data_IF_842502429999
#
_entry.id   IF_842502429999
#
_cell.length_a   1.000
_cell.length_b   1.000
_cell.length_c   1.000
_cell.angle_alpha   90.00
_cell.angle_beta   90.00
_cell.angle_gamma   90.00
#
_symmetry.space_group_name_H-M   'P 1'
#
loop_
_entity.id
_entity.type
_entity.pdbx_description
1 polymer ?
#
# COMPACT_ATOMS: atom_id res chain seq x y z
N UNK A 1 -22.92 -18.80 -22.09
CA UNK A 1 -22.00 -18.60 -23.37
C UNK A 1 -22.20 -16.54 -22.91
N UNK A 2 -22.84 -16.05 -22.79
CA UNK A 2 -22.76 -14.89 -22.72
C UNK A 2 -21.86 -14.07 -21.12
N UNK A 3 -22.67 -14.97 -20.21
CA UNK A 3 -21.62 -14.97 -19.06
C UNK A 3 -20.15 -15.39 -19.05
N UNK A 4 -19.87 -15.85 -19.51
CA UNK A 4 -18.46 -16.35 -19.44
C UNK A 4 -18.01 -15.00 -20.32
N UNK A 5 -18.23 -14.62 -21.60
CA UNK A 5 -17.41 -13.74 -22.15
C UNK A 5 -17.39 -12.42 -21.64
N UNK A 6 -18.46 -11.96 -20.78
CA UNK A 6 -18.74 -11.24 -20.15
C UNK A 6 -17.55 -11.23 -18.79
N UNK A 7 -17.43 -12.38 -18.38
CA UNK A 7 -16.18 -12.45 -17.62
C UNK A 7 -14.84 -12.52 -17.78
N UNK A 8 -14.39 -12.54 -19.30
CA UNK A 8 -13.33 -12.47 -20.15
C UNK A 8 -13.13 -11.02 -20.03
N UNK A 9 -14.35 -10.24 -20.89
CA UNK A 9 -14.12 -8.77 -21.29
C UNK A 9 -14.05 -8.11 -19.80
N UNK A 10 -14.69 -8.31 -18.57
CA UNK A 10 -14.24 -7.38 -17.83
C UNK A 10 -13.36 -7.70 -16.51
N UNK A 11 -12.88 -8.73 -16.56
CA UNK A 11 -12.36 -9.71 -15.62
C UNK A 11 -12.62 -9.78 -14.77
N UNK A 12 -14.07 -9.89 -14.60
CA UNK A 12 -14.99 -9.94 -13.66
C UNK A 12 -15.19 -11.95 -12.96
N UNK A 13 -14.05 -12.64 -13.33
CA UNK A 13 -13.42 -13.89 -12.44
C UNK A 13 -12.55 -13.39 -11.14
N UNK A 14 -12.06 -12.43 -11.59
CA UNK A 14 -11.80 -11.73 -9.74
C UNK A 14 -12.76 -11.08 -9.48
N UNK A 15 -12.43 -11.48 -7.66
CA UNK A 15 -13.37 -11.28 -6.77
C UNK A 15 -13.29 -8.97 -6.72
N UNK A 16 -14.78 -8.63 -6.56
CA UNK A 16 -14.62 -7.21 -6.80
C UNK A 16 -14.18 -6.35 -5.51
N UNK A 17 -13.66 -7.09 -5.09
CA UNK A 17 -12.97 -6.56 -3.36
C UNK A 17 -11.47 -6.67 -3.65
N UNK A 18 -10.93 -7.51 -4.46
CA UNK A 18 -9.63 -7.51 -4.84
C UNK A 18 -8.96 -6.62 -6.05
N UNK A 19 -9.93 -6.19 -6.86
CA UNK A 19 -9.69 -5.33 -7.77
C UNK A 19 -10.26 -3.69 -7.74
N UNK A 20 -10.92 -3.63 -6.16
CA UNK A 20 -10.96 -2.42 -5.39
C UNK A 20 -10.06 -1.96 -4.71
N UNK A 21 -9.25 -3.11 -4.24
CA UNK A 21 -8.36 -3.01 -3.32
C UNK A 21 -6.73 -2.47 -4.13
N UNK A 22 -6.66 -3.10 -5.92
CA UNK A 22 -5.28 -3.00 -6.26
C UNK A 22 -6.21 -1.91 -7.28
N UNK A 23 -6.71 -1.17 -7.30
CA UNK A 23 -7.17 0.19 -8.29
C UNK A 23 -6.39 1.36 -8.12
N UNK A 24 -6.26 1.74 -6.71
CA UNK A 24 -5.02 2.89 -6.80
C UNK A 24 -4.28 2.94 -7.13
N UNK A 25 -3.59 1.75 -7.06
CA UNK A 25 -1.87 1.75 -7.47
C UNK A 25 -1.87 1.36 -9.17
N UNK A 26 -3.38 0.93 -9.71
CA UNK A 26 -3.53 0.61 -11.57
C UNK A 26 -3.32 2.18 -11.92
N UNK A 27 -4.34 2.95 -10.77
CA UNK A 27 -4.49 4.38 -11.68
C UNK A 27 -3.16 5.24 -11.24
N UNK A 28 -2.24 4.78 -10.18
CA UNK A 28 -0.74 5.13 -10.38
C UNK A 28 0.25 4.98 -11.17
N UNK A 29 -0.01 3.75 -11.36
CA UNK A 29 0.90 3.05 -12.80
C UNK A 29 0.44 3.91 -13.49
N UNK A 30 -0.66 3.91 -14.52
CA UNK A 30 -1.33 4.61 -15.21
C UNK A 30 -1.13 5.80 -15.68
N UNK A 31 -0.65 6.78 -14.28
CA UNK A 31 -0.76 7.98 -14.58
C UNK A 31 0.74 8.44 -14.95
N UNK A 32 1.84 7.36 -14.02
CA UNK A 32 3.24 7.16 -14.23
C UNK A 32 3.42 7.11 -16.28
N UNK A 33 2.48 6.57 -16.60
CA UNK A 33 2.38 6.17 -18.00
C UNK A 33 1.91 7.26 -18.92
N UNK A 34 0.56 7.94 -18.68
CA UNK A 34 0.36 9.25 -18.83
C UNK A 34 1.84 10.36 -19.46
N UNK A 35 2.21 10.12 -17.68
CA UNK A 35 3.74 11.20 -17.99
C UNK A 35 4.60 10.34 -19.01
N UNK A 36 4.98 9.69 -19.07
CA UNK A 36 6.23 9.34 -19.88
C UNK A 36 5.61 9.06 -21.29
N UNK A 37 4.38 8.77 -21.64
CA UNK A 37 4.06 9.19 -23.09
C UNK A 37 3.51 10.13 -23.78
N UNK A 38 2.93 11.38 -22.99
CA UNK A 38 2.97 12.41 -23.20
C UNK A 38 4.43 13.24 -23.38
N UNK A 39 5.63 12.93 -23.02
CA UNK A 39 6.56 13.14 -22.88
C UNK A 39 7.36 12.72 -24.00
N UNK A 40 7.36 11.10 -24.00
CA UNK A 40 7.76 10.97 -25.47
C UNK A 40 6.91 11.37 -26.69
N UNK A 41 5.81 11.77 -26.97
CA UNK A 41 5.01 12.55 -28.12
C UNK A 41 5.67 14.02 -28.18
N UNK A 42 5.88 14.34 -26.60
CA UNK A 42 6.43 15.97 -27.02
C UNK A 42 7.78 15.92 -27.48
N UNK A 43 8.48 14.98 -26.94
CA UNK A 43 9.92 15.13 -28.12
C UNK A 43 9.92 14.73 -29.85
N UNK A 44 8.55 13.59 -29.92
CA UNK A 44 8.80 13.74 -31.42
C UNK A 44 8.31 14.56 -31.85
N UNK A 45 6.79 15.40 -31.70
CA UNK A 45 6.40 16.93 -31.87
C UNK A 45 7.33 17.59 -32.18
N UNK A 46 8.22 17.62 -31.43
CA UNK A 46 9.60 19.06 -31.41
C UNK A 46 10.54 18.14 -32.63
N UNK A 47 10.93 17.17 -32.53
CA UNK A 47 11.46 16.66 -33.95
C UNK A 47 10.94 16.92 -34.83
N UNK A 48 9.34 16.94 -35.34
CA UNK A 48 8.54 16.68 -36.32
C UNK A 48 8.82 18.88 -36.85
N UNK A 49 8.79 19.70 -35.38
CA UNK A 49 8.77 20.60 -35.78
C UNK A 49 9.94 21.27 -36.53
N UNK A 50 10.97 20.98 -36.26
CA UNK A 50 12.55 21.09 -36.68
C UNK A 50 12.18 20.87 -38.11
N UNK A 51 12.03 19.11 -38.22
CA UNK A 51 12.01 19.19 -39.89
C UNK A 51 11.02 20.30 -40.72
N UNK A 52 10.25 20.91 -40.20
CA UNK A 52 9.52 21.69 -41.16
C UNK A 52 10.11 22.89 -41.43
N UNK A 53 11.32 23.33 -40.57
CA UNK A 53 12.43 24.07 -40.64
C UNK A 53 13.20 24.07 -41.71
N UNK A 54 13.86 22.65 -41.64
CA UNK A 54 14.66 22.03 -42.13
C UNK A 54 14.22 21.67 -43.68
N UNK A 55 13.41 21.13 -43.92
CA UNK A 55 12.64 20.45 -45.02
C UNK A 55 11.53 20.78 -45.76
N UNK A 56 11.59 21.92 -46.90
CA UNK A 56 10.44 22.68 -47.06
C UNK A 56 9.10 21.59 -47.13
N UNK A 57 9.02 20.30 -47.40
CA UNK A 57 8.49 19.22 -47.76
C UNK A 57 7.62 19.28 -46.77
N UNK A 58 8.11 19.69 -45.54
CA UNK A 58 7.22 19.36 -43.86
C UNK A 58 6.58 20.65 -43.79
N UNK A 59 6.48 21.66 -44.39
CA UNK A 59 6.16 23.47 -44.07
C UNK A 59 4.17 23.20 -44.03
N UNK A 60 3.97 22.38 -45.06
CA UNK A 60 2.46 22.05 -45.05
C UNK A 60 1.96 21.36 -43.87
N UNK A 61 2.59 20.76 -42.88
CA UNK A 61 2.13 19.90 -41.37
C UNK A 61 2.83 20.87 -40.13
N UNK A 62 3.06 22.33 -40.46
CA UNK A 62 3.49 22.70 -38.98
C UNK A 62 2.71 22.96 -38.33
N UNK A 63 1.41 23.60 -38.60
CA UNK A 63 0.56 23.89 -38.01
C UNK A 63 0.12 22.50 -36.98
N UNK A 64 -0.45 21.53 -37.61
CA UNK A 64 -0.68 20.49 -37.67
C UNK A 64 0.40 19.88 -36.06
N UNK A 65 1.61 19.68 -36.49
CA UNK A 65 2.65 19.25 -36.01
C UNK A 65 2.96 20.73 -34.23
N UNK A 66 2.29 21.57 -34.25
CA UNK A 66 2.41 22.57 -33.73
C UNK A 66 0.76 21.75 -32.18
N UNK A 67 -0.13 22.19 -33.27
CA UNK A 67 -1.22 21.61 -31.95
C UNK A 67 -0.89 20.42 -31.78
N UNK A 68 -0.46 19.36 -32.29
CA UNK A 68 -0.04 18.30 -31.43
C UNK A 68 0.99 18.10 -30.35
N UNK A 69 1.62 19.05 -30.49
CA UNK A 69 2.71 19.30 -29.23
C UNK A 69 2.03 19.58 -27.76
N UNK A 70 0.98 21.20 -28.46
CA UNK A 70 0.64 21.95 -27.26
C UNK A 70 -0.96 20.85 -26.39
N UNK A 71 -1.19 20.36 -27.26
CA UNK A 71 -2.21 19.33 -26.92
C UNK A 71 -1.23 17.89 -25.83
N UNK A 72 -0.47 17.73 -25.76
CA UNK A 72 0.32 16.59 -25.39
C UNK A 72 1.25 17.41 -24.53
N UNK A 73 1.50 18.73 -24.28
CA UNK A 73 1.96 19.28 -23.26
C UNK A 73 1.14 19.56 -22.67
N UNK A 74 -0.23 19.83 -22.43
CA UNK A 74 -1.40 20.03 -21.68
C UNK A 74 -1.65 18.84 -20.88
N UNK A 75 -1.70 17.97 -21.72
CA UNK A 75 -1.94 16.38 -20.92
C UNK A 75 -0.65 16.32 -19.95
N UNK A 76 0.28 16.53 -20.40
CA UNK A 76 1.67 16.00 -19.42
C UNK A 76 1.44 16.99 -18.22
N UNK A 77 1.43 18.42 -18.30
CA UNK A 77 0.91 19.00 -17.14
C UNK A 77 -0.53 18.55 -16.33
N UNK A 78 -1.55 18.09 -16.93
CA UNK A 78 -2.12 17.36 -16.47
C UNK A 78 -2.39 16.38 -15.63
N UNK A 79 -1.64 15.04 -16.10
CA UNK A 79 -0.84 14.40 -15.82
C UNK A 79 -0.10 14.45 -14.06
N UNK A 80 0.70 15.16 -14.39
CA UNK A 80 1.85 15.54 -13.28
C UNK A 80 1.10 16.66 -11.85
N UNK A 81 -0.46 17.51 -12.32
CA UNK A 81 -0.64 18.58 -11.35
C UNK A 81 -1.61 18.25 -11.07
N UNK A 82 -2.75 17.54 -11.87
CA UNK A 82 -3.74 17.49 -11.30
C UNK A 82 -4.51 15.70 -11.25
N UNK A 83 -3.98 15.26 -11.67
CA UNK A 83 -4.39 13.71 -11.66
C UNK A 83 -3.86 13.31 -10.23
N UNK A 84 -2.87 13.50 -9.69
CA UNK A 84 -2.46 13.35 -8.13
C UNK A 84 -4.01 13.69 -7.80
N UNK A 85 -4.75 14.27 -7.65
CA UNK A 85 -6.09 15.07 -6.42
C UNK A 85 -7.26 14.35 -7.71
N UNK A 86 -7.26 14.16 -8.76
CA UNK A 86 -8.61 14.01 -9.19
C UNK A 86 -7.91 12.25 -10.41
N UNK A 87 -7.57 11.39 -9.42
CA UNK A 87 -7.18 10.43 -10.29
C UNK A 87 -8.64 9.80 -11.84
N UNK A 88 -9.95 10.54 -11.94
CA UNK A 88 -10.73 10.03 -12.93
C UNK A 88 -9.87 10.72 -13.90
N UNK A 89 -9.17 11.62 -14.02
CA UNK A 89 -8.67 12.46 -15.32
C UNK A 89 -7.94 11.30 -16.10
N UNK A 90 -7.15 10.43 -15.50
CA UNK A 90 -5.98 9.70 -16.44
C UNK A 90 -6.67 8.86 -17.57
N UNK A 91 -7.92 8.29 -17.05
CA UNK A 91 -8.32 7.87 -18.61
C UNK A 91 -8.60 8.91 -19.59
N UNK A 92 -9.01 10.06 -19.30
CA UNK A 92 -9.61 11.07 -20.00
C UNK A 92 -8.04 11.39 -21.09
N UNK A 93 -7.19 11.58 -20.10
CA UNK A 93 -5.71 12.02 -20.56
C UNK A 93 -5.52 11.17 -21.90
N UNK A 94 -5.18 10.02 -21.20
CA UNK A 94 -5.24 8.41 -21.88
C UNK A 94 -5.47 8.81 -23.30
N UNK A 95 -7.12 8.79 -23.87
CA UNK A 95 -7.59 8.96 -24.52
C UNK A 95 -7.62 10.26 -25.46
N UNK A 96 -6.77 11.35 -24.85
CA UNK A 96 -6.64 12.60 -25.48
C UNK A 96 -5.56 12.22 -26.00
N UNK A 97 -4.65 11.88 -25.19
CA UNK A 97 -3.16 11.41 -25.93
C UNK A 97 -3.42 10.50 -27.11
N UNK A 98 -4.42 9.58 -27.22
CA UNK A 98 -4.16 8.63 -28.48
C UNK A 98 -5.13 8.96 -29.26
N UNK A 99 -5.95 9.49 -29.25
CA UNK A 99 -6.77 10.53 -30.53
C UNK A 99 -5.98 11.47 -31.33
N UNK A 100 -4.95 12.18 -30.65
CA UNK A 100 -4.21 13.03 -30.68
C UNK A 100 -2.83 12.48 -31.46
N UNK A 101 -2.53 11.86 -31.61
CA UNK A 101 -1.44 11.12 -32.81
C UNK A 101 -2.20 10.15 -33.99
N UNK A 102 -3.18 9.55 -33.57
CA UNK A 102 -4.59 9.52 -35.02
C UNK A 102 -4.97 10.07 -35.21
N UNK A 103 -5.29 11.58 -34.86
CA UNK A 103 -5.71 12.37 -35.74
C UNK A 103 -4.31 13.14 -36.70
N UNK A 104 -3.76 12.99 -36.07
CA UNK A 104 -2.33 14.20 -36.45
C UNK A 104 -1.64 13.09 -37.22
N UNK A 105 -1.74 11.72 -37.01
CA UNK A 105 -1.77 10.80 -38.33
C UNK A 105 -2.33 11.10 -39.94
N UNK A 106 -3.13 10.81 -39.74
CA UNK A 106 -4.68 11.16 -40.86
C UNK A 106 -4.38 12.82 -41.23
N UNK A 107 -4.38 13.63 -40.75
CA UNK A 107 -3.95 14.71 -41.33
C UNK A 107 -2.62 15.16 -41.88
N UNK A 108 -1.47 14.42 -41.47
CA UNK A 108 0.13 14.57 -42.12
C UNK A 108 -0.10 13.21 -43.16
N UNK A 109 -1.11 12.52 -43.63
CA UNK A 109 -1.16 11.65 -44.82
C UNK A 109 -1.67 11.82 -46.39
N UNK A 110 -2.11 13.00 -45.37
CA UNK A 110 -2.92 14.10 -46.87
C UNK A 110 -1.65 14.60 -47.46
N UNK A 111 -0.56 15.18 -46.92
CA UNK A 111 0.60 16.05 -46.87
C UNK A 111 1.61 15.14 -47.60
N UNK A 112 1.87 13.72 -47.04
CA UNK A 112 3.05 13.14 -47.11
C UNK A 112 2.45 11.54 -46.76
N UNK A 113 2.83 10.93 -48.25
CA UNK A 113 2.16 9.18 -48.48
C UNK A 113 3.39 9.01 -48.22
N UNK A 114 3.63 8.01 -47.63
CA UNK A 114 3.55 7.12 -47.17
C UNK A 114 3.57 6.59 -45.21
N UNK A 115 3.44 7.51 -44.84
CA UNK A 115 3.42 7.87 -43.17
C UNK A 115 2.15 7.44 -42.35
N UNK A 116 1.58 6.32 -43.01
CA UNK A 116 0.32 5.44 -42.10
C UNK A 116 1.01 4.88 -40.89
N UNK A 117 1.99 4.92 -40.73
CA UNK A 117 2.57 4.00 -39.44
C UNK A 117 2.16 4.66 -38.27
N UNK A 118 1.95 5.83 -37.90
CA UNK A 118 1.76 6.85 -36.80
C UNK A 118 0.49 6.38 -36.13
N UNK A 119 -0.51 6.21 -37.16
CA UNK A 119 -2.13 6.16 -37.34
C UNK A 119 -2.20 3.87 -36.50
N UNK A 120 -1.08 3.43 -37.09
CA UNK A 120 -0.86 2.22 -36.22
C UNK A 120 -0.17 1.95 -35.41
N UNK A 121 0.37 2.86 -34.91
CA UNK A 121 1.12 2.93 -33.29
C UNK A 121 0.33 3.23 -32.30
N UNK A 122 -0.98 3.97 -32.28
CA UNK A 122 -1.62 4.52 -31.28
C UNK A 122 -2.77 2.89 -31.21
N UNK A 123 -3.13 2.21 -32.32
CA UNK A 123 -3.90 1.17 -32.16
C UNK A 123 -3.18 -0.23 -31.81
N UNK A 124 -1.68 -0.39 -31.31
CA UNK A 124 -0.58 -1.43 -30.66
C UNK A 124 -0.06 -0.92 -29.56
N UNK A 125 -0.05 0.87 -29.09
CA UNK A 125 1.06 1.00 -28.04
C UNK A 125 -0.32 1.15 -26.79
N UNK A 126 -1.25 1.53 -27.43
CA UNK A 126 -2.36 1.90 -25.73
C UNK A 126 -2.72 0.98 -25.41
N UNK A 127 -3.24 -0.34 -25.94
CA UNK A 127 -3.78 -1.20 -24.95
C UNK A 127 -2.55 -2.29 -24.16
N UNK A 128 -1.33 -2.08 -24.71
CA UNK A 128 -0.34 -2.47 -24.00
C UNK A 128 0.35 -1.86 -23.08
N UNK A 129 -0.05 0.02 -22.88
CA UNK A 129 0.47 0.64 -21.71
C UNK A 129 -0.18 0.62 -21.18
N UNK A 130 -1.29 0.86 -21.20
CA UNK A 130 -2.55 1.25 -20.36
C UNK A 130 -2.80 -0.08 -19.81
N UNK A 131 -3.41 0.04 -18.81
CA UNK A 131 -3.81 -1.10 -17.80
C UNK A 131 -4.97 -0.61 -17.57
N UNK A 132 -6.03 -1.23 -18.51
CA UNK A 132 -7.13 -1.38 -19.24
C UNK A 132 -8.13 -2.95 -18.70
N UNK A 133 -9.63 -3.06 -18.37
CA UNK A 133 -10.04 -4.23 -18.87
C UNK A 133 -10.41 -4.12 -20.33
N UNK A 134 -10.45 -5.23 -21.08
CA UNK A 134 -10.29 -5.71 -22.70
C UNK A 134 -11.45 -4.85 -23.01
N UNK A 135 -12.87 -4.93 -22.70
CA UNK A 135 -14.11 -4.00 -22.85
C UNK A 135 -13.25 -2.52 -23.01
N UNK A 136 -13.41 -1.91 -21.84
CA UNK A 136 -12.87 -0.31 -22.49
C UNK A 136 -11.47 -0.53 -23.64
N UNK A 137 -10.27 -1.27 -23.44
CA UNK A 137 -10.11 -1.60 -24.97
C UNK A 137 -11.00 -1.55 -25.89
N UNK A 138 -11.64 -2.20 -26.36
CA UNK A 138 -12.23 -2.36 -27.55
C UNK A 138 -13.24 -1.34 -27.99
N UNK A 139 -13.96 -0.76 -26.19
CA UNK A 139 -14.37 0.70 -27.30
C UNK A 139 -13.74 1.69 -27.47
N UNK A 140 -12.56 1.52 -26.75
CA UNK A 140 -11.44 2.80 -27.29
C UNK A 140 -10.95 2.73 -29.24
N UNK A 141 -10.65 1.27 -29.09
CA UNK A 141 -10.64 1.23 -30.73
C UNK A 141 -11.36 1.19 -31.78
N UNK A 142 -12.55 0.84 -31.24
CA UNK A 142 -14.09 1.29 -31.72
C UNK A 142 -13.98 2.81 -32.23
N UNK A 143 -13.72 3.45 -30.94
CA UNK A 143 -13.61 5.29 -31.26
C UNK A 143 -13.29 5.57 -32.33
N UNK A 144 -11.81 5.24 -32.07
CA UNK A 144 -10.66 5.39 -33.00
C UNK A 144 -10.61 5.06 -34.62
N UNK A 145 -11.77 3.71 -34.74
CA UNK A 145 -12.10 3.50 -35.89
C UNK A 145 -13.58 4.66 -36.90
N UNK A 146 -14.32 4.19 -35.61
CA UNK A 146 -14.95 5.71 -36.37
C UNK A 146 -14.88 7.34 -36.88
N UNK A 147 -13.19 7.53 -35.93
CA UNK A 147 -12.95 8.73 -35.80
C UNK A 147 -12.08 8.66 -36.72
N UNK A 148 -10.92 7.89 -37.36
CA UNK A 148 -10.93 7.45 -38.65
C UNK A 148 -11.76 7.61 -39.94
N UNK A 149 -12.82 6.64 -39.82
CA UNK A 149 -13.76 7.07 -40.92
C UNK A 149 -14.22 8.15 -41.21
N UNK A 150 -14.84 8.86 -40.81
CA UNK A 150 -15.53 10.33 -40.61
C UNK A 150 -14.06 11.50 -41.20
N UNK A 151 -13.12 11.20 -40.89
CA UNK A 151 -11.85 12.44 -41.10
C UNK A 151 -11.23 11.59 -42.06
N UNK A 152 -10.94 10.55 -42.28
CA UNK A 152 -10.01 9.80 -43.75
C UNK A 152 -10.65 9.88 -44.61
N UNK A 153 -12.03 9.54 -44.48
CA UNK A 153 -12.52 9.27 -45.78
C UNK A 153 -13.44 10.69 -46.75
N UNK A 154 -12.65 11.91 -45.84
CA UNK A 154 -13.02 13.42 -46.49
C UNK A 154 -11.46 13.69 -46.65
N UNK A 155 -10.50 13.02 -46.35
CA UNK A 155 -9.38 14.04 -46.46
C UNK A 155 -8.11 13.62 -47.12
N UNK A 156 -8.12 11.75 -47.38
CA UNK A 156 -7.72 10.93 -47.84
C UNK A 156 -8.02 10.53 -49.16
N UNK A 157 -6.60 10.16 -50.23
CA UNK A 157 -7.70 9.85 -51.60
C UNK A 157 -7.96 8.20 -51.31
N UNK A 158 -8.73 7.48 -52.55
CA UNK A 158 -10.15 6.77 -51.73
C UNK A 158 -9.25 5.45 -52.18
N UNK A 159 -8.08 4.86 -52.33
CA UNK A 159 -7.14 3.91 -52.42
C UNK A 159 -6.24 3.74 -51.51
N UNK A 160 -6.37 4.82 -50.49
CA UNK A 160 -4.56 4.98 -49.29
C UNK A 160 -6.14 4.67 -48.54
N UNK A 161 -7.02 5.33 -48.35
CA UNK A 161 -8.27 5.38 -47.41
C UNK A 161 -8.82 3.94 -47.03
N UNK A 162 -8.95 3.04 -48.55
CA UNK A 162 -9.20 1.50 -47.78
C UNK A 162 -7.97 1.21 -47.46
N UNK A 163 -6.97 1.04 -48.08
CA UNK A 163 -5.96 0.58 -47.40
C UNK A 163 -5.29 0.48 -46.26
N UNK A 164 -5.54 1.61 -45.28
CA UNK A 164 -5.49 1.97 -44.17
C UNK A 164 -6.38 1.91 -43.28
N UNK A 165 -7.61 1.82 -43.74
CA UNK A 165 -8.62 1.40 -43.00
C UNK A 165 -8.60 -0.21 -42.48
N UNK A 166 -8.34 -1.13 -43.74
CA UNK A 166 -8.21 -2.28 -43.67
C UNK A 166 -7.40 -2.77 -42.69
N UNK A 167 -6.13 -1.97 -42.76
CA UNK A 167 -4.98 -2.37 -41.80
C UNK A 167 -5.35 -1.80 -40.45
N UNK A 168 -5.93 -1.32 -40.33
CA UNK A 168 -6.30 -0.56 -39.12
C UNK A 168 -7.28 -0.98 -37.98
N UNK A 169 -8.45 -1.81 -39.07
CA UNK A 169 -9.01 -2.96 -38.84
C UNK A 169 -8.30 -4.39 -38.30
N UNK A 170 -7.70 -4.57 -38.72
CA UNK A 170 -6.44 -5.79 -38.49
C UNK A 170 -5.96 -5.38 -37.26
N UNK A 171 -5.09 -4.10 -37.14
CA UNK A 171 -4.00 -4.29 -36.09
C UNK A 171 -5.00 -4.04 -34.83
N UNK A 172 -5.67 -3.15 -35.00
CA UNK A 172 -7.43 -3.65 -33.85
C UNK A 172 -7.62 -4.78 -33.16
N UNK A 173 -7.55 -5.49 -33.76
CA UNK A 173 -8.21 -7.02 -33.30
C UNK A 173 -6.71 -7.75 -32.87
N UNK A 174 -5.67 -7.29 -33.75
CA UNK A 174 -4.33 -7.70 -33.09
C UNK A 174 -4.20 -7.32 -31.31
N UNK A 175 -4.23 -5.60 -31.76
CA UNK A 175 -3.97 -4.94 -30.53
C UNK A 175 -5.22 -5.35 -29.18
N UNK A 176 -6.39 -5.68 -29.50
CA UNK A 176 -7.35 -6.35 -28.28
C UNK A 176 -6.81 -8.02 -28.19
N UNK A 177 -6.17 -8.42 -28.49
CA UNK A 177 -5.51 -9.78 -28.05
C UNK A 177 -4.34 -9.77 -27.28
N UNK A 178 -3.27 -8.64 -27.69
CA UNK A 178 -2.40 -8.52 -27.27
C UNK A 178 -2.50 -7.91 -26.08
N UNK A 179 -3.24 -6.71 -25.62
CA UNK A 179 -4.22 -5.72 -24.64
C UNK A 179 -4.54 -6.96 -23.32
N UNK A 180 -5.85 -7.85 -23.83
CA UNK A 180 -6.35 -8.52 -22.73
C UNK A 180 -5.25 -9.62 -22.39
N UNK A 181 -4.10 -9.90 -23.00
CA UNK A 181 -3.06 -10.98 -22.40
C UNK A 181 -2.35 -10.27 -21.69
N UNK A 182 -1.95 -8.99 -21.67
CA UNK A 182 -0.91 -8.30 -21.16
C UNK A 182 -1.60 -7.80 -20.10
N UNK A 183 -2.48 -7.26 -20.35
CA UNK A 183 -3.31 -6.45 -19.01
C UNK A 183 -3.90 -7.55 -17.75
N UNK A 184 -4.63 -8.39 -18.63
CA UNK A 184 -4.82 -9.58 -17.24
C UNK A 184 -4.03 -10.20 -16.54
N UNK A 185 -2.36 -10.13 -17.29
CA UNK A 185 -1.20 -10.53 -16.38
C UNK A 185 -0.48 -9.82 -15.60
N UNK A 186 -0.94 -8.44 -15.71
CA UNK A 186 -0.50 -7.24 -14.93
C UNK A 186 -1.19 -7.35 -13.42
N UNK A 187 -2.97 -7.83 -14.11
CA UNK A 187 -4.14 -7.78 -12.69
C UNK A 187 -3.38 -9.12 -12.15
N UNK A 188 -3.51 -10.09 -12.30
CA UNK A 188 -3.18 -11.40 -12.02
C UNK A 188 -1.72 -11.04 -10.94
N UNK A 189 -0.67 -10.42 -11.47
CA UNK A 189 0.68 -9.93 -10.73
C UNK A 189 0.16 -8.62 -9.38
N UNK A 190 -0.93 -7.78 -9.75
CA UNK A 190 -1.08 -7.09 -8.45
C UNK A 190 -2.05 -7.76 -7.42
N UNK A 191 -3.04 -8.56 -8.43
CA UNK A 191 -3.55 -9.55 -6.65
C UNK A 191 -2.55 -9.98 -6.51
N UNK A 192 -1.83 -10.93 -6.89
CA UNK A 192 -0.71 -12.07 -6.47
C UNK A 192 0.30 -11.14 -5.19
N UNK A 193 0.46 -9.83 -5.85
CA UNK A 193 1.16 -9.39 -5.03
C UNK A 193 0.67 -8.98 -3.50
N UNK A 194 -0.46 -8.52 -3.57
CA UNK A 194 -1.23 -7.85 -2.20
C UNK A 194 -1.99 -8.95 -1.17
N UNK A 195 -2.01 -9.96 -1.98
CA UNK A 195 -1.98 -11.30 -1.59
C UNK A 195 -1.09 -11.70 -0.61
N UNK A 196 0.39 -11.92 -1.20
CA UNK A 196 1.22 -12.33 -0.93
C UNK A 196 1.47 -11.25 0.39
N UNK A 197 1.45 -9.71 -0.18
CA UNK A 197 1.88 -8.93 1.66
C UNK A 197 0.95 -8.89 2.91
N UNK A 198 -0.04 -9.53 2.55
CA UNK A 198 -1.65 -10.00 3.70
C UNK A 198 -0.50 -11.20 3.85
N UNK A 199 -0.22 -12.17 3.66
CA UNK A 199 -0.04 -13.18 4.23
C UNK A 199 1.21 -12.96 4.48
N UNK A 200 2.23 -12.14 3.96
CA UNK A 200 3.14 -11.80 4.90
C UNK A 200 3.16 -11.44 6.77
N UNK A 201 1.95 -10.17 6.39
CA UNK A 201 1.54 -9.69 7.44
C UNK A 201 1.31 -10.33 8.23
N UNK A 202 0.21 -11.30 7.94
CA UNK A 202 -0.17 -12.66 8.83
C UNK A 202 0.64 -13.04 9.64
N UNK A 203 1.68 -14.12 9.12
CA UNK A 203 2.91 -14.85 8.85
C UNK A 203 3.44 -14.19 10.25
N UNK A 204 3.82 -12.40 10.22
CA UNK A 204 4.36 -11.59 10.92
C UNK A 204 3.78 -11.59 12.17
N UNK A 205 2.23 -11.40 12.08
CA UNK A 205 1.63 -11.00 13.64
C UNK A 205 1.44 -12.40 13.95
N UNK A 206 1.14 -13.76 13.90
CA UNK A 206 1.48 -14.99 14.21
C UNK A 206 2.88 -15.46 14.96
N UNK A 207 3.82 -15.13 13.97
CA UNK A 207 5.46 -15.17 14.75
C UNK A 207 5.62 -14.20 15.64
N UNK A 208 5.31 -13.06 15.99
CA UNK A 208 6.06 -11.68 16.88
C UNK A 208 4.80 -11.59 17.91
N UNK A 209 3.18 -11.51 17.59
CA UNK A 209 2.72 -11.39 18.37
C UNK A 209 1.81 -12.25 19.62
N UNK A 210 1.41 -11.90 20.60
CA UNK A 210 0.47 -12.78 21.96
C UNK A 210 -0.70 -12.82 21.33
N UNK A 211 -1.41 -14.05 20.56
CA UNK A 211 -2.87 -13.88 20.01
C UNK A 211 -3.90 -13.67 20.98
N UNK A 212 -3.92 -13.48 22.78
CA UNK A 212 -4.93 -13.47 23.32
C UNK A 212 -4.72 -11.93 23.78
N UNK A 213 -3.52 -10.84 23.66
CA UNK A 213 -3.58 -9.74 24.11
C UNK A 213 -3.38 -8.85 22.83
N UNK A 214 -2.94 -9.31 22.10
CA UNK A 214 -2.33 -8.42 20.30
C UNK A 214 -1.40 -7.94 20.94
N UNK A 215 -0.21 -8.00 22.06
CA UNK A 215 0.69 -7.22 22.40
C UNK A 215 1.88 -7.66 21.93
N UNK A 216 3.21 -7.71 21.44
CA UNK A 216 4.32 -8.74 21.31
C UNK A 216 4.63 -10.02 21.79
N UNK A 217 4.85 -10.96 21.60
CA UNK A 217 5.11 -12.31 22.40
C UNK A 217 7.06 -12.45 22.81
N UNK A 218 6.58 -13.12 23.14
CA UNK A 218 8.00 -13.97 24.16
C UNK A 218 9.21 -14.03 22.59
N UNK A 219 9.00 -14.04 21.64
CA UNK A 219 10.23 -14.42 20.24
C UNK A 219 10.43 -13.11 20.49
N UNK A 220 9.11 -11.71 20.22
CA UNK A 220 9.55 -10.71 19.87
C UNK A 220 10.32 -10.45 20.90
N UNK A 221 10.42 -10.45 21.99
CA UNK A 221 11.20 -9.89 23.23
C UNK A 221 12.39 -10.45 22.93
N UNK A 222 12.62 -11.31 22.98
CA UNK A 222 14.08 -12.13 22.99
C UNK A 222 14.65 -11.58 21.90
N UNK A 223 14.02 -11.18 20.47
CA UNK A 223 15.22 -10.53 19.03
C UNK A 223 15.43 -9.16 19.54
N UNK A 224 14.22 -8.67 20.18
CA UNK A 224 14.87 -6.75 20.78
C UNK A 224 15.85 -6.68 21.74
N UNK A 225 15.52 -7.79 22.98
CA UNK A 225 16.55 -7.85 23.61
C UNK A 225 18.28 -7.69 23.11
N UNK A 226 18.72 -9.32 22.41
CA UNK A 226 19.79 -8.90 21.40
C UNK A 226 20.17 -8.18 20.45
N UNK A 227 19.09 -7.32 19.56
CA UNK A 227 19.34 -5.92 19.04
C UNK A 227 20.23 -5.25 20.09
N UNK A 228 19.11 -5.24 21.47
CA UNK A 228 19.64 -3.99 22.04
C UNK A 228 20.82 -4.16 22.96
N UNK A 229 21.26 -5.03 23.22
CA UNK A 229 22.30 -5.96 23.69
C UNK A 229 23.90 -5.14 22.73
N UNK A 230 23.53 -5.61 21.55
CA UNK A 230 24.43 -5.01 20.65
C UNK A 230 24.47 -3.41 20.63
N UNK A 231 23.52 -2.43 21.34
CA UNK A 231 23.78 -1.38 20.92
C UNK A 231 22.86 -0.80 21.73
N UNK A 232 23.55 -0.66 23.39
CA UNK A 232 22.47 0.11 24.15
C UNK A 232 22.07 1.72 23.98
N UNK A 233 21.04 1.87 24.15
CA UNK A 233 20.54 3.28 24.13
C UNK A 233 20.76 4.29 24.98
N UNK A 234 21.41 4.92 25.68
CA UNK A 234 21.72 5.52 26.63
C UNK A 234 20.27 6.16 27.57
N UNK A 235 19.15 6.11 26.95
CA UNK A 235 18.14 6.18 27.35
C UNK A 235 17.37 4.96 27.63
N UNK A 236 17.82 3.79 27.03
CA UNK A 236 17.43 2.69 27.50
C UNK A 236 16.75 2.28 28.91
N UNK A 237 15.05 2.04 29.30
CA UNK A 237 14.77 1.66 30.39
C UNK A 237 13.86 0.11 30.02
N UNK A 238 14.00 -0.05 31.25
CA UNK A 238 13.17 -1.71 31.19
C UNK A 238 12.10 -1.77 32.09
N UNK A 239 10.75 -1.80 31.84
CA UNK A 239 10.09 -1.92 32.95
C UNK A 239 9.51 -3.42 32.93
N UNK A 240 9.82 -4.43 33.89
CA UNK A 240 9.35 -5.53 33.99
C UNK A 240 7.88 -5.66 35.11
N UNK A 241 6.75 -5.99 34.53
CA UNK A 241 5.26 -6.15 35.21
C UNK A 241 4.92 -7.59 35.44
N UNK A 242 3.79 -8.10 36.18
CA UNK A 242 3.68 -8.88 36.73
C UNK A 242 1.96 -8.97 37.07
N UNK A 243 1.38 -9.98 37.04
CA UNK A 243 -0.33 -9.68 37.14
C UNK A 243 -0.73 -10.27 38.60
N UNK A 244 -0.89 -9.22 39.60
CA UNK A 244 -1.60 -9.78 41.17
C UNK A 244 -2.58 -10.49 40.95
N UNK A 245 -2.56 -12.07 41.50
CA UNK A 245 -3.58 -12.78 41.89
C UNK A 245 -4.39 -13.63 40.73
N UNK A 246 -3.31 -13.36 39.19
CA UNK A 246 -4.31 -14.47 38.56
C UNK A 246 -4.68 -15.91 38.60
N UNK A 247 -3.95 -16.64 39.30
CA UNK A 247 -4.05 -17.54 39.70
C UNK A 247 -5.46 -17.95 40.43
N UNK A 248 -5.65 -17.00 41.79
CA UNK A 248 -6.60 -16.96 42.47
C UNK A 248 -7.59 -17.13 41.40
N UNK A 249 -7.51 -15.74 40.64
CA UNK A 249 -9.02 -15.19 39.95
C UNK A 249 -9.26 -16.60 38.72
N UNK A 250 -8.25 -17.55 38.49
CA UNK A 250 -8.35 -18.66 37.36
C UNK A 250 -9.06 -19.71 38.22
N UNK A 251 -8.84 -19.80 39.77
CA UNK A 251 -9.49 -20.90 40.66
C UNK A 251 -10.38 -21.00 40.91
N UNK A 252 -10.87 -19.20 41.10
CA UNK A 252 -12.50 -19.09 41.44
C UNK A 252 -13.46 -18.50 40.28
N UNK A 253 -13.06 -18.22 39.56
CA UNK A 253 -13.73 -17.57 38.77
C UNK A 253 -13.84 -17.71 37.18
N UNK A 254 -12.73 -18.96 37.13
CA UNK A 254 -12.36 -19.52 35.82
C UNK A 254 -11.62 -19.64 34.95
N UNK A 255 -10.72 -19.41 33.97
CA UNK A 255 -9.89 -18.83 32.76
C UNK A 255 -10.85 -18.34 32.17
N UNK A 256 -11.93 -18.20 31.54
CA UNK A 256 -11.75 -16.73 31.12
C UNK A 256 -12.04 -15.38 32.00
N UNK A 257 -12.63 -15.48 33.09
CA UNK A 257 -11.89 -14.10 33.61
C UNK A 257 -10.14 -13.87 34.33
N UNK A 258 -9.70 -15.12 34.17
CA UNK A 258 -8.20 -14.75 33.95
C UNK A 258 -7.81 -14.23 32.94
N UNK A 259 -8.93 -14.90 31.44
CA UNK A 259 -8.01 -14.19 29.94
C UNK A 259 -8.52 -12.48 29.82
N UNK A 260 -9.64 -12.48 30.54
CA UNK A 260 -10.05 -10.57 30.83
C UNK A 260 -9.18 -10.38 31.46
N UNK A 261 -8.85 -10.74 32.76
CA UNK A 261 -7.48 -10.24 33.57
C UNK A 261 -6.37 -9.54 32.67
N UNK A 262 -5.81 -10.94 31.95
CA UNK A 262 -4.72 -10.76 31.03
C UNK A 262 -5.06 -9.47 29.81
N UNK A 263 -5.90 -9.36 29.53
CA UNK A 263 -6.24 -8.43 28.42
C UNK A 263 -6.38 -7.16 28.93
N UNK A 264 -6.88 -7.49 30.04
CA UNK A 264 -7.50 -5.73 30.76
C UNK A 264 -5.86 -5.23 31.26
N UNK A 265 -5.02 -6.11 31.60
CA UNK A 265 -3.32 -5.86 32.17
C UNK A 265 -2.29 -5.25 30.76
N UNK A 266 -3.15 -5.93 29.81
CA UNK A 266 -2.85 -5.00 28.41
C UNK A 266 -2.94 -4.03 27.84
N UNK A 267 -4.09 -3.81 28.02
CA UNK A 267 -4.79 -2.46 27.56
C UNK A 267 -4.25 -1.20 28.40
N UNK A 268 -4.30 -1.78 29.79
CA UNK A 268 -3.78 -0.71 30.96
C UNK A 268 -2.36 -0.63 30.45
N UNK A 269 -1.27 -1.13 30.59
CA UNK A 269 -0.11 -0.71 29.71
C UNK A 269 -0.01 -0.38 28.53
N UNK A 270 -0.33 -0.45 27.76
CA UNK A 270 -0.71 0.02 26.10
C UNK A 270 -1.24 1.68 26.55
N UNK A 271 -2.26 1.76 27.41
CA UNK A 271 -2.49 3.14 27.88
C UNK A 271 -1.74 3.89 28.58
N UNK A 272 -0.55 3.45 28.78
CA UNK A 272 0.23 4.03 30.70
C UNK A 272 1.61 4.28 29.53
N UNK A 273 1.48 3.35 28.52
CA UNK A 273 2.84 3.56 27.79
C UNK A 273 2.29 3.98 26.18
N UNK A 274 1.96 5.34 25.92
CA UNK A 274 1.50 5.51 24.89
C UNK A 274 2.54 5.89 23.74
N UNK A 275 3.32 6.26 23.72
CA UNK A 275 5.17 6.61 23.07
C UNK A 275 6.28 5.25 22.67
N UNK A 276 5.60 4.80 23.21
CA UNK A 276 6.25 2.82 22.80
C UNK A 276 5.21 1.90 22.42
N UNK A 277 6.01 1.44 21.37
CA UNK A 277 5.20 0.06 20.60
C UNK A 277 5.77 -1.53 21.13
N UNK A 278 6.95 -1.28 21.92
CA UNK A 278 7.70 -2.21 22.73
C UNK A 278 7.21 -2.77 24.12
N UNK A 279 6.05 -3.35 23.71
CA UNK A 279 5.47 -4.34 25.06
C UNK A 279 5.22 -5.78 24.69
N UNK A 280 5.72 -6.42 25.45
CA UNK A 280 5.86 -7.66 25.56
C UNK A 280 5.32 -8.46 26.19
N UNK A 281 4.81 -9.56 26.11
CA UNK A 281 3.51 -10.38 27.16
C UNK A 281 4.78 -11.87 26.52
N UNK A 282 5.58 -11.98 27.89
CA UNK A 282 6.74 -12.84 27.88
C UNK A 282 6.60 -14.08 28.52
N UNK A 283 5.42 -14.55 29.18
CA UNK A 283 4.72 -15.33 30.18
C UNK A 283 3.05 -15.27 30.58
N UNK A 284 3.19 -16.01 31.35
CA UNK A 284 0.95 -15.95 31.26
C UNK A 284 0.91 -14.44 31.99
N UNK A 285 1.38 -14.25 33.03
CA UNK A 285 1.28 -12.98 33.74
C UNK A 285 1.90 -12.08 33.61
N UNK A 286 3.18 -11.93 33.16
CA UNK A 286 4.03 -11.95 32.62
C UNK A 286 4.64 -10.45 31.52
N UNK A 287 4.90 -9.33 31.89
CA UNK A 287 4.88 -8.13 30.85
C UNK A 287 5.97 -7.36 30.70
N UNK A 288 6.75 -6.78 29.79
CA UNK A 288 7.85 -6.27 29.55
C UNK A 288 7.88 -4.99 29.01
N UNK A 289 8.28 -3.98 29.34
CA UNK A 289 7.88 -2.60 28.69
C UNK A 289 9.50 -2.24 28.10
N UNK A 290 9.78 -2.13 26.91
CA UNK A 290 11.57 -1.67 26.34
C UNK A 290 11.14 0.06 26.25
N UNK A 291 11.58 0.83 27.20
CA UNK A 291 11.52 2.61 26.25
C UNK A 291 12.91 2.66 26.32
N UNK A 292 13.02 3.10 25.07
CA UNK A 292 14.50 3.69 24.18
C UNK A 292 14.36 5.25 24.11
N UNK A 293 13.80 6.03 24.56
CA UNK A 293 13.53 7.48 24.15
C UNK A 293 14.47 8.50 25.71
N UNK A 294 15.40 9.45 25.58
CA UNK A 294 15.28 9.67 26.30
C UNK A 294 14.57 10.59 27.11
N UNK A 295 14.58 10.83 28.31
CA UNK A 295 14.02 11.87 29.43
C UNK A 295 12.80 11.44 29.29
N UNK A 296 12.13 10.19 29.23
CA UNK A 296 10.46 9.55 29.41
C UNK A 296 10.83 9.30 30.82
N UNK A 297 9.20 9.94 31.38
CA UNK A 297 9.09 9.94 33.04
C UNK A 297 8.26 8.62 33.12
N UNK A 298 9.40 7.40 33.28
CA UNK A 298 8.66 6.49 33.27
C UNK A 298 7.80 6.15 35.22
N UNK A 299 8.07 6.91 36.01
CA UNK A 299 7.49 7.11 37.11
C UNK A 299 5.81 7.24 37.06
N UNK A 300 5.77 8.67 36.17
CA UNK A 300 4.23 8.61 35.99
C UNK A 300 3.54 7.98 34.77
N UNK A 301 4.53 7.08 34.21
CA UNK A 301 3.80 6.01 33.46
C UNK A 301 3.18 4.82 34.06
N UNK A 302 3.68 4.49 35.34
CA UNK A 302 3.95 3.46 36.50
C UNK A 302 2.26 3.95 37.28
N UNK A 303 2.59 5.14 37.50
CA UNK A 303 1.34 6.07 38.55
C UNK A 303 -0.13 5.76 37.45
N UNK A 304 0.29 6.00 36.19
CA UNK A 304 -0.73 5.88 35.41
C UNK A 304 -1.09 4.38 35.10
N UNK A 305 -0.40 3.16 35.19
CA UNK A 305 -1.27 2.15 34.81
C UNK A 305 -1.38 1.53 36.26
N UNK A 306 -1.13 2.44 37.59
CA UNK A 306 -1.82 1.77 38.69
C UNK A 306 -3.53 2.42 38.68
N UNK A 307 -3.76 3.62 38.53
CA UNK A 307 -4.91 3.92 38.50
C UNK A 307 -5.77 3.32 37.52
N UNK A 308 -5.14 3.34 36.06
CA UNK A 308 -5.54 2.49 35.04
C UNK A 308 -6.18 1.27 35.28
N UNK A 309 -5.66 0.11 36.15
CA UNK A 309 -5.77 -0.79 36.79
C UNK A 309 -6.88 -1.07 37.57
N UNK A 310 -6.82 -0.42 38.46
CA UNK A 310 -7.73 -0.14 39.83
C UNK A 310 -8.69 0.50 39.24
N UNK A 311 -8.92 1.12 38.43
CA UNK A 311 -10.22 1.88 37.73
C UNK A 311 -10.86 0.90 36.62
N UNK A 312 -10.14 -0.34 36.19
CA UNK A 312 -10.88 -1.42 35.00
C UNK A 312 -12.32 -1.89 35.36
N UNK A 313 -12.90 -1.82 34.24
CA UNK A 313 -14.03 -2.28 34.41
C UNK A 313 -14.33 -3.33 32.93
N UNK A 314 -13.99 -4.51 33.71
CA UNK A 314 -14.29 -5.51 32.72
C UNK A 314 -15.87 -6.28 32.80
N UNK A 315 -15.69 -7.22 32.74
CA UNK A 315 -17.32 -8.02 32.16
C UNK A 315 -17.47 -8.70 33.51
N UNK A 316 -16.35 -9.26 34.49
CA UNK A 316 -16.07 -10.22 35.57
C UNK A 316 -15.06 -9.41 36.41
N UNK A 317 -14.34 -9.17 36.13
CA UNK A 317 -13.29 -8.10 36.52
C UNK A 317 -13.47 -6.93 36.51
N UNK A 318 -12.95 -6.07 38.01
CA UNK A 318 -13.47 -5.19 38.23
C UNK A 318 -12.29 -4.60 39.15
N UNK A 319 -11.33 -3.66 38.51
CA UNK A 319 -9.83 -3.71 39.44
C UNK A 319 -9.11 -4.80 39.63
N UNK A 320 -7.58 -3.95 39.19
CA UNK A 320 -6.85 -5.08 39.56
C UNK A 320 -5.21 -4.25 39.98
N UNK A 321 -4.69 -5.25 40.45
CA UNK A 321 -3.30 -4.88 40.27
C UNK A 321 -1.79 -5.52 39.86
N UNK A 322 -0.66 -4.66 39.27
CA UNK A 322 0.37 -5.33 38.31
C UNK A 322 1.36 -4.81 39.06
N UNK A 323 2.35 -5.68 40.09
CA UNK A 323 3.31 -5.55 40.43
C UNK A 323 4.46 -5.26 39.59
N UNK A 324 5.10 -4.06 39.36
CA UNK A 324 6.63 -3.31 38.63
C UNK A 324 7.64 -2.89 39.17
N UNK A 325 7.91 -3.41 38.53
CA UNK A 325 9.91 -2.83 38.65
C UNK A 325 10.42 -2.01 37.49
N UNK A 326 11.34 -1.57 37.68
CA UNK A 326 12.21 -0.42 36.58
C UNK A 326 13.52 -0.60 36.88
N UNK A 327 14.86 -0.85 35.72
CA UNK A 327 15.80 -0.63 35.72
C UNK A 327 16.52 0.03 34.74
N UNK A 328 17.64 1.19 34.47
CA UNK A 328 18.01 1.98 33.09
C UNK A 328 19.19 1.79 32.86
N UNK A 329 19.56 1.82 31.72
CA UNK A 329 20.85 2.22 30.88
C UNK A 329 21.78 3.10 32.11
N UNK A 330 21.12 4.55 32.92
CA UNK A 330 21.82 5.28 33.60
C UNK A 330 22.00 4.43 34.59
N UNK A 331 21.74 3.35 35.38
CA UNK A 331 22.18 2.67 36.49
C UNK A 331 23.06 1.53 36.33
N UNK A 332 22.75 0.89 34.81
CA UNK A 332 23.81 0.21 34.45
C UNK A 332 24.44 -0.25 32.90
N UNK A 333 25.09 -0.64 32.42
CA UNK A 333 26.08 -0.45 31.27
C UNK A 333 26.19 -1.57 30.33
N UNK A 334 25.16 -2.51 30.63
CA UNK A 334 25.08 -4.11 30.51
C UNK A 334 23.43 -4.44 30.48
N UNK A 335 22.65 -4.82 29.29
CA UNK A 335 21.44 -5.24 29.50
C UNK A 335 20.92 -6.50 30.00
N UNK A 336 22.02 -7.18 30.05
CA UNK A 336 21.34 -8.26 31.20
C UNK A 336 21.00 -7.51 32.29
N UNK A 337 21.72 -6.77 33.14
CA UNK A 337 21.77 -6.47 34.04
C UNK A 337 20.91 -5.01 34.86
N UNK A 338 20.02 -4.86 33.87
CA UNK A 338 19.29 -3.88 33.43
C UNK A 338 18.12 -4.83 33.57
N UNK A 339 17.86 -6.29 32.63
CA UNK A 339 17.09 -6.94 33.40
C UNK A 339 16.56 -7.44 33.76
N UNK A 340 17.84 -8.11 34.95
CA UNK A 340 18.03 -8.98 36.03
C UNK A 340 17.48 -7.48 37.46
N UNK A 341 17.89 -6.55 36.92
CA UNK A 341 17.56 -5.68 38.18
C UNK A 341 16.02 -5.18 38.48
N UNK A 342 15.85 -4.98 36.84
CA UNK A 342 13.95 -4.60 37.21
C UNK A 342 13.15 -5.57 37.08
N UNK A 343 13.54 -7.29 36.77
CA UNK A 343 13.04 -8.49 37.29
C UNK A 343 12.81 -8.36 39.02
N UNK A 344 14.14 -8.10 39.70
CA UNK A 344 14.16 -7.78 41.09
C UNK A 344 13.50 -7.01 41.60
N UNK A 345 13.61 -6.36 41.28
CA UNK A 345 12.66 -4.92 41.82
C UNK A 345 11.06 -5.17 41.60
N UNK A 346 10.43 -6.08 40.51
CA UNK A 346 9.08 -6.87 40.28
C UNK A 346 9.14 -7.20 41.03
N UNK A 347 10.22 -8.40 41.16
CA UNK A 347 9.38 -9.58 42.37
C UNK A 347 9.39 -8.94 44.17
N UNK A 348 10.30 -8.18 44.16
CA UNK A 348 9.93 -7.07 45.72
C UNK A 348 8.39 -6.19 45.91
N UNK A 349 8.46 -5.73 44.49
CA UNK A 349 6.99 -5.27 44.64
C UNK A 349 5.75 -5.86 44.91
N UNK A 350 6.03 -7.26 44.14
CA UNK A 350 5.45 -8.53 44.24
C UNK A 350 5.11 -9.11 45.47
N UNK A 351 6.35 -8.64 46.51
CA UNK A 351 6.55 -9.64 48.07
C UNK A 351 5.48 -8.67 48.68
N UNK A 352 5.77 -7.06 48.77
CA UNK A 352 4.92 -5.83 49.25
C UNK A 352 3.76 -5.92 49.24
N UNK A 353 2.72 -6.41 48.18
CA UNK A 353 1.62 -6.68 47.87
C UNK A 353 0.76 -7.73 48.51
N UNK A 354 1.66 -9.13 48.19
CA UNK A 354 1.36 -10.07 49.25
C UNK A 354 1.09 -9.72 50.37
N UNK A 355 2.69 -8.95 51.19
CA UNK A 355 2.32 -8.75 52.53
C UNK A 355 1.10 -7.89 52.99
N UNK A 356 1.16 -6.66 52.02
CA UNK A 356 -0.15 -5.54 52.36
C UNK A 356 -1.23 -6.35 52.67
N UNK A 357 -1.62 -7.43 51.79
CA UNK A 357 -3.36 -8.34 51.90
C UNK A 357 -3.14 -9.35 53.31
N UNK A 358 -1.55 -9.99 53.67
CA UNK A 358 -1.64 -10.53 55.11
C UNK A 358 -1.63 -12.29 54.13
N UNK A 359 -1.07 -12.20 52.83
CA UNK A 359 -0.81 -13.43 52.24
C UNK A 359 0.44 -13.46 52.20
N UNK A 360 1.01 -14.60 53.24
CA UNK A 360 2.26 -14.94 53.37
C UNK A 360 2.35 -15.97 52.44
N UNK A 361 3.44 -15.92 51.03
CA UNK A 361 3.85 -16.67 49.91
C UNK A 361 4.53 -18.47 50.93
N UNK A 362 5.10 -18.15 51.98
CA UNK A 362 6.17 -19.11 52.40
C UNK A 362 5.41 -20.72 52.84
N UNK A 363 3.94 -20.76 52.86
CA UNK A 363 2.78 -21.72 53.29
C UNK A 363 2.36 -22.79 52.04
N UNK A 364 3.18 -22.17 50.46
CA UNK A 364 2.35 -23.52 49.92
C UNK A 364 3.82 -24.02 48.91
#
# INVERSE_FOLDING_TARGET
>A
MLRKIRKILLFSEFPRSALEEVQPQIMEDNRKFCIIWAAVNNLFWIYCLIMTVINPAYHMCRAIYACAFAVCTVCLCLSVYAAPKHPGLIRAIAIILDETLLLAGVFIARYLAPQTIVVFASVLIVPVVFITDTFSTILMLIVNVIVFTQVGSRTMEPDTYRWVLSNLCIFSVVGIMIGHFVNRARFERYIFAESKAKLADMEARYAYGDQLTGLQNRRAYEEAIEQLAKNLPAGCCVVAADINGLKETNDTLGHHAGDELIIGAAKCLSRSFPETDRIYRTGGDEFVVIITEEGYDVDAALDRLKRFCADWKGNQIHGFSVSAGTASAKEFNDMDAILKAADQRMYQSKREYYESIGKDRRRR
#
